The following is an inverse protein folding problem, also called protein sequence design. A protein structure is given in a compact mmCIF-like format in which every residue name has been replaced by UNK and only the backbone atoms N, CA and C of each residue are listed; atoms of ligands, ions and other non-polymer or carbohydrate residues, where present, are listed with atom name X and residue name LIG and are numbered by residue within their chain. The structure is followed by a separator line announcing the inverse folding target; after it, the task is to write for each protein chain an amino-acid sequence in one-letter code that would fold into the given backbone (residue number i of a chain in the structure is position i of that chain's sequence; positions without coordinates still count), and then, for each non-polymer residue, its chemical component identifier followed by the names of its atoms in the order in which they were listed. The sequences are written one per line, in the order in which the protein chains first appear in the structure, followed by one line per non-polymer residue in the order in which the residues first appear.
data_IF_176859328976
#
_entry.id   IF_176859328976
#
_cell.length_a   1.000
_cell.length_b   1.000
_cell.length_c   1.000
_cell.angle_alpha   90.00
_cell.angle_beta   90.00
_cell.angle_gamma   90.00
#
_symmetry.space_group_name_H-M   'P 1'
#
loop_
_entity.id
_entity.type
_entity.pdbx_description
1 polymer ?
#
# COMPACT_ATOMS: atom_id res chain seq x y z
N UNK A 1 -27.79 4.56 7.98
CA UNK A 1 -26.12 4.78 9.07
C UNK A 1 -25.17 3.54 8.67
N UNK A 2 -23.91 3.89 7.94
CA UNK A 2 -22.73 2.98 7.89
C UNK A 2 -21.51 3.19 9.06
N UNK A 3 -21.51 2.18 9.46
CA UNK A 3 -20.22 2.11 10.43
C UNK A 3 -18.83 2.44 9.66
N UNK A 4 -18.11 2.92 9.63
CA UNK A 4 -16.56 2.98 9.37
C UNK A 4 -15.56 3.43 10.34
N UNK A 5 -14.04 2.64 10.48
CA UNK A 5 -13.27 3.15 11.04
C UNK A 5 -11.86 3.50 9.86
N UNK A 6 -11.42 3.92 10.66
CA UNK A 6 -10.01 4.56 10.04
C UNK A 6 -8.89 3.95 10.07
N UNK A 7 -8.06 3.57 9.06
CA UNK A 7 -6.97 2.82 9.23
C UNK A 7 -5.82 3.98 8.02
N UNK A 8 -4.56 3.41 8.53
CA UNK A 8 -3.43 3.73 7.89
C UNK A 8 -2.52 3.04 7.74
N UNK A 9 -2.00 2.99 6.43
CA UNK A 9 -1.02 2.09 6.30
C UNK A 9 0.33 2.41 6.27
N UNK A 10 0.87 3.68 6.74
CA UNK A 10 2.09 4.64 6.68
C UNK A 10 1.91 5.17 7.62
N UNK A 11 3.07 5.06 8.84
CA UNK A 11 3.20 5.72 10.05
C UNK A 11 2.74 7.36 9.91
N UNK A 12 3.24 8.23 8.90
CA UNK A 12 2.84 9.72 8.52
C UNK A 12 2.02 9.76 7.24
N UNK A 13 1.07 8.86 6.94
CA UNK A 13 0.37 8.84 5.68
C UNK A 13 -1.32 9.08 5.80
N UNK A 14 -2.40 9.18 4.89
CA UNK A 14 -3.37 9.50 4.49
C UNK A 14 -4.01 8.53 5.66
N UNK A 15 -5.22 8.99 6.35
CA UNK A 15 -5.52 7.80 6.63
C UNK A 15 -6.87 7.93 5.22
N UNK A 16 -7.49 6.41 5.72
CA UNK A 16 -8.42 6.07 4.19
C UNK A 16 -9.54 5.27 5.85
N UNK A 17 -11.16 5.42 5.12
CA UNK A 17 -11.95 5.37 5.75
C UNK A 17 -12.34 3.52 4.82
N UNK A 18 -12.86 2.75 5.87
CA UNK A 18 -13.19 1.62 5.27
C UNK A 18 -14.43 0.73 6.30
N UNK A 19 -15.05 0.01 5.92
CA UNK A 19 -16.82 -0.54 6.53
C UNK A 19 -15.77 -1.44 7.30
N UNK A 20 -15.99 -1.49 9.03
CA UNK A 20 -15.21 -2.49 9.79
C UNK A 20 -15.84 -4.07 9.29
N UNK A 21 -16.93 -4.40 8.81
CA UNK A 21 -17.91 -5.73 8.47
C UNK A 21 -17.72 -6.38 9.46
N UNK A 22 -18.36 -5.41 10.43
CA UNK A 22 -18.93 -6.37 11.48
C UNK A 22 -17.16 -6.61 12.94
N UNK A 23 -16.32 -6.27 12.28
CA UNK A 23 -14.78 -6.70 13.28
C UNK A 23 -14.69 -5.74 14.32
N UNK A 24 -15.09 -5.99 15.94
CA UNK A 24 -14.62 -5.52 16.72
C UNK A 24 -13.37 -4.96 17.05
N UNK A 25 -13.05 -3.36 16.38
CA UNK A 25 -11.57 -3.00 16.07
C UNK A 25 -11.53 -1.84 16.87
N UNK A 26 -10.02 -2.12 17.37
CA UNK A 26 -9.65 -0.88 18.93
C UNK A 26 -8.84 0.27 17.67
N UNK A 27 -8.34 1.08 18.48
CA UNK A 27 -7.38 1.67 17.96
C UNK A 27 -5.91 1.11 18.14
N UNK A 28 -5.13 0.90 17.58
CA UNK A 28 -3.92 0.18 17.20
C UNK A 28 -3.72 -1.60 17.00
N UNK A 29 -5.46 -1.83 16.53
CA UNK A 29 -5.31 -2.73 16.30
C UNK A 29 -4.77 -2.80 14.17
N UNK A 30 -4.27 -3.69 14.11
CA UNK A 30 -3.49 -4.45 12.62
C UNK A 30 -4.51 -4.97 11.85
N UNK A 31 -4.94 -4.73 10.88
CA UNK A 31 -5.95 -5.59 10.24
C UNK A 31 -5.36 -5.25 8.45
N UNK A 32 -6.09 -6.58 7.77
CA UNK A 32 -5.84 -6.53 6.59
C UNK A 32 -6.80 -6.11 5.48
N UNK A 33 -6.73 -5.28 5.08
CA UNK A 33 -8.06 -5.08 3.80
C UNK A 33 -7.87 -4.90 2.20
N UNK A 34 -8.72 -4.54 1.22
CA UNK A 34 -8.57 -4.93 -0.04
C UNK A 34 -8.53 -4.07 -0.36
N UNK A 35 -7.32 -3.48 -1.35
CA UNK A 35 -7.24 -1.98 -1.63
C UNK A 35 -6.89 -2.32 -3.68
N UNK A 36 -7.21 -1.65 -4.62
CA UNK A 36 -6.76 -1.56 -5.48
C UNK A 36 -5.42 -2.39 -5.78
N UNK A 37 -4.81 -2.13 -4.85
CA UNK A 37 -3.25 -3.21 -5.17
C UNK A 37 -3.31 -4.60 -4.56
N UNK A 38 -4.56 -5.08 -3.87
CA UNK A 38 -4.22 -6.45 -3.31
C UNK A 38 -4.48 -6.19 -1.68
N UNK A 39 -4.22 -7.58 -0.76
CA UNK A 39 -4.21 -7.15 0.33
C UNK A 39 -3.18 -6.07 0.95
N UNK A 40 -3.33 -5.36 1.81
CA UNK A 40 -2.70 -4.38 2.26
C UNK A 40 -2.64 -4.48 4.24
N UNK A 41 -1.95 -4.43 4.76
CA UNK A 41 -1.64 -4.32 6.24
C UNK A 41 -2.15 -2.92 6.61
N UNK A 42 -2.99 -2.69 7.31
CA UNK A 42 -3.38 -0.88 7.93
C UNK A 42 -3.59 -1.26 9.50
N UNK A 43 -3.33 -0.34 9.73
CA UNK A 43 -3.10 0.34 11.27
C UNK A 43 -4.78 0.95 11.80
N UNK A 44 -5.46 0.69 12.64
CA UNK A 44 -6.20 1.46 12.92
C UNK A 44 -5.87 2.84 13.66
N UNK A 45 -6.08 3.62 13.54
CA UNK A 45 -6.14 5.06 14.11
C UNK A 45 -7.07 5.75 13.83
N UNK A 46 -8.51 5.15 14.13
CA UNK A 46 -9.56 5.83 14.30
C UNK A 46 -10.51 4.47 14.57
N UNK A 47 -11.31 4.17 15.35
CA UNK A 47 -12.02 3.36 16.21
C UNK A 47 -13.48 3.04 15.36
N UNK A 48 -14.24 2.29 14.91
CA UNK A 48 -15.56 1.99 14.48
C UNK A 48 -16.11 3.75 14.66
N UNK A 49 -16.74 3.92 14.07
CA UNK A 49 -17.57 5.09 14.37
C UNK A 49 -18.65 5.41 13.21
N UNK A 50 -20.44 5.30 14.01
CA UNK A 50 -21.29 5.43 13.06
C UNK A 50 -21.83 6.74 12.13
N UNK A 51 -21.67 6.75 10.89
CA UNK A 51 -21.61 8.04 10.23
C UNK A 51 -23.26 8.07 9.60
N UNK A 52 -23.62 9.55 9.11
CA UNK A 52 -24.44 9.53 8.16
C UNK A 52 -24.40 8.97 6.35
N UNK A 53 -25.21 8.29 6.49
CA UNK A 53 -25.16 7.48 4.37
C UNK A 53 -24.05 8.41 3.27
N UNK A 54 -24.97 10.28 3.89
CA UNK A 54 -25.07 11.27 2.83
C UNK A 54 -23.27 11.75 3.22
N UNK A 55 -22.35 11.29 4.45
CA UNK A 55 -21.08 11.64 4.84
C UNK A 55 -19.91 10.66 4.43
N UNK A 56 -21.05 9.62 3.56
CA UNK A 56 -20.07 8.73 2.47
C UNK A 56 -19.97 9.10 1.18
N UNK A 57 -18.87 10.38 0.88
CA UNK A 57 -19.34 10.55 -0.58
C UNK A 57 -18.40 9.14 -1.76
N UNK A 58 -18.48 8.38 -1.08
CA UNK A 58 -17.95 6.93 -1.98
C UNK A 58 -18.23 5.80 -1.32
N UNK A 59 -18.96 4.16 -2.18
CA UNK A 59 -18.45 3.05 -1.33
C UNK A 59 -17.45 2.72 -1.05
N UNK A 60 -17.47 2.58 0.26
CA UNK A 60 -16.29 2.68 1.16
C UNK A 60 -15.65 0.61 1.09
N UNK A 61 -14.44 0.35 1.29
CA UNK A 61 -14.06 -1.10 1.18
C UNK A 61 -14.17 -1.82 2.36
N UNK A 62 -14.54 -2.77 2.74
CA UNK A 62 -14.44 -3.24 3.85
C UNK A 62 -12.74 -3.57 4.52
N UNK A 63 -12.61 -3.81 5.71
CA UNK A 63 -12.10 -5.05 6.29
C UNK A 63 -12.06 -6.75 6.00
N UNK A 64 -11.40 -7.02 5.68
CA UNK A 64 -11.01 -8.42 5.42
C UNK A 64 -11.42 -9.41 6.58
N UNK A 65 -9.62 -8.97 7.65
CA UNK A 65 -9.86 -9.55 8.72
C UNK A 65 -8.94 -8.71 9.53
N UNK A 66 -8.63 -9.15 10.91
CA UNK A 66 -7.52 -8.90 11.66
C UNK A 66 -6.45 -9.55 11.53
N UNK A 67 -5.29 -8.80 11.72
CA UNK A 67 -3.76 -9.24 11.05
C UNK A 67 -3.60 -10.38 11.92
N UNK A 68 -3.02 -11.31 11.37
CA UNK A 68 -2.22 -12.09 12.04
C UNK A 68 -0.75 -11.87 12.64
N UNK A 69 -0.27 -12.59 13.38
CA UNK A 69 1.32 -12.02 13.69
C UNK A 69 2.42 -12.06 12.80
N UNK A 70 1.88 -13.36 11.39
CA UNK A 70 2.52 -13.54 10.24
C UNK A 70 2.49 -12.43 9.53
N UNK A 71 1.30 -11.87 9.39
CA UNK A 71 0.68 -10.45 8.36
C UNK A 71 2.13 -9.44 9.01
N UNK A 72 2.21 -8.91 10.28
CA UNK A 72 3.06 -8.02 10.60
C UNK A 72 4.52 -8.30 10.27
N UNK A 73 4.83 -9.63 10.87
CA UNK A 73 6.50 -10.15 10.06
C UNK A 73 6.45 -10.16 8.55
N UNK A 74 6.15 -10.19 8.46
CA UNK A 74 5.79 -10.32 6.82
C UNK A 74 5.90 -9.18 6.17
N UNK A 75 5.62 -7.54 6.86
CA UNK A 75 5.50 -6.90 6.84
C UNK A 75 6.85 -6.17 6.85
N UNK A 76 7.50 -6.75 7.83
CA UNK A 76 8.65 -6.00 8.32
C UNK A 76 9.88 -6.87 7.30
N UNK A 77 9.36 -8.06 7.05
CA UNK A 77 10.39 -8.75 6.19
C UNK A 77 10.29 -8.16 4.74
N UNK A 78 9.70 -7.54 4.38
CA UNK A 78 9.47 -6.57 2.87
C UNK A 78 9.45 -5.09 2.93
N UNK A 79 9.99 -4.99 4.26
CA UNK A 79 11.00 -3.62 4.26
C UNK A 79 12.19 -3.36 4.06
N UNK A 80 13.06 -4.88 3.79
CA UNK A 80 14.05 -4.54 3.62
C UNK A 80 14.38 -4.80 1.86
N UNK A 81 13.49 -5.43 1.94
CA UNK A 81 13.67 -6.06 -0.02
C UNK A 81 12.75 -4.11 -0.64
N UNK A 82 11.91 -3.81 0.09
CA UNK A 82 11.17 -2.91 -0.59
C UNK A 82 12.79 -1.39 -0.66
N UNK A 83 14.00 -1.60 0.06
CA UNK A 83 14.80 -0.82 0.39
C UNK A 83 16.05 -1.09 -0.43
N UNK A 84 16.05 -2.61 -1.09
CA UNK A 84 16.64 -3.35 -1.87
C UNK A 84 16.21 -2.94 -3.91
N UNK A 85 15.07 -3.03 -4.11
CA UNK A 85 13.96 -2.45 -4.93
C UNK A 85 14.50 -1.11 -5.05
N UNK A 86 13.85 -0.19 -4.35
CA UNK A 86 14.41 1.21 -4.59
C UNK A 86 15.71 1.73 -5.56
N UNK A 87 16.82 0.98 -4.63
CA UNK A 87 17.87 1.24 -4.84
C UNK A 87 18.30 0.58 -6.43
N UNK A 88 17.66 -0.67 -6.63
CA UNK A 88 18.15 -1.03 -8.12
C UNK A 88 16.79 -0.34 -9.37
N UNK A 89 15.59 0.12 -8.56
CA UNK A 89 15.18 1.21 -9.59
C UNK A 89 16.01 2.14 -9.49
N UNK A 90 16.01 2.87 -8.93
CA UNK A 90 17.72 4.43 -8.88
C UNK A 90 18.52 3.90 -10.12
N UNK A 91 19.21 2.50 -10.21
CA UNK A 91 20.35 2.72 -10.98
C UNK A 91 19.75 2.27 -12.19
N UNK A 92 18.51 1.91 -12.51
CA UNK A 92 18.34 2.13 -13.69
C UNK A 92 17.43 2.82 -14.43
N UNK A 93 17.03 3.89 -13.29
CA UNK A 93 16.22 4.77 -13.63
C UNK A 93 17.74 6.08 -14.04
N UNK A 94 18.75 5.78 -13.94
CA UNK A 94 20.28 6.72 -13.93
C UNK A 94 20.23 6.05 -15.49
N UNK A 95 20.35 4.71 -15.46
CA UNK A 95 20.69 4.28 -16.72
C UNK A 95 19.88 4.43 -18.37
N UNK A 96 18.28 4.48 -17.86
CA UNK A 96 17.60 4.77 -18.84
C UNK A 96 17.56 6.62 -18.89
N UNK A 97 18.11 7.35 -18.34
CA UNK A 97 17.99 8.68 -18.65
C UNK A 97 16.58 9.26 -18.17
N UNK A 98 15.81 8.77 -17.08
CA UNK A 98 14.44 9.15 -17.31
C UNK A 98 14.71 9.81 -16.25
N UNK A 99 13.60 11.28 -16.41
CA UNK A 99 13.42 12.39 -15.71
C UNK A 99 12.72 12.31 -14.55
N UNK A 100 12.90 11.75 -13.80
CA UNK A 100 11.65 11.16 -12.43
C UNK A 100 12.75 10.70 -11.47
N UNK A 101 12.12 11.24 -10.05
CA UNK A 101 12.94 11.32 -8.90
C UNK A 101 12.40 10.06 -7.89
N UNK A 102 12.74 9.06 -7.51
CA UNK A 102 12.22 7.86 -6.60
C UNK A 102 11.58 8.61 -5.69
N UNK A 103 10.60 7.67 -4.82
CA UNK A 103 9.88 8.42 -3.49
C UNK A 103 10.35 7.40 -2.69
N UNK A 104 9.54 5.93 -3.08
CA UNK A 104 9.57 4.77 -2.16
C UNK A 104 9.47 3.77 -3.16
N UNK A 105 9.38 2.62 -2.61
CA UNK A 105 8.95 0.93 -3.12
C UNK A 105 8.03 0.10 -2.25
N UNK A 106 7.06 -0.26 -2.52
CA UNK A 106 6.27 -1.07 -1.25
C UNK A 106 5.54 -2.42 -2.21
N UNK A 107 6.17 -3.51 -1.24
CA UNK A 107 5.22 -4.16 -1.34
C UNK A 107 3.61 -4.47 -1.37
N UNK A 108 3.07 -5.33 -2.06
CA UNK A 108 1.60 -5.75 -1.05
C UNK A 108 2.08 -6.86 0.29
N UNK A 109 0.44 -7.46 0.80
CA UNK A 109 0.60 -7.72 2.30
C UNK A 109 1.13 -9.77 1.41
N UNK A 110 0.80 -9.99 0.44
CA UNK A 110 1.33 -11.29 -0.06
C UNK A 110 2.28 -11.52 -1.21
N UNK A 111 2.99 -10.02 -1.29
CA UNK A 111 4.45 -10.15 -2.03
C UNK A 111 4.16 -9.79 -3.84
N UNK A 112 3.33 -10.65 -4.08
CA UNK A 112 2.52 -10.61 -5.45
C UNK A 112 2.71 -9.59 -6.35
N UNK A 113 3.05 -8.20 -5.52
CA UNK A 113 3.32 -7.09 -6.28
C UNK A 113 3.99 -6.63 -6.18
N UNK A 114 4.95 -5.19 -6.18
CA UNK A 114 5.69 -4.35 -6.02
C UNK A 114 5.56 -3.03 -6.83
N UNK A 115 5.27 -2.14 -5.62
CA UNK A 115 4.87 -0.69 -6.64
C UNK A 115 5.93 0.54 -6.42
N UNK A 116 6.03 0.82 -7.32
CA UNK A 116 7.37 2.43 -7.23
C UNK A 116 6.62 3.52 -6.91
N UNK A 117 6.87 4.44 -6.23
CA UNK A 117 6.34 5.69 -6.16
C UNK A 117 7.49 6.49 -6.42
N UNK A 118 7.18 7.92 -7.36
CA UNK A 118 7.67 8.86 -7.80
C UNK A 118 7.81 9.96 -8.54
N UNK A 119 8.59 11.12 -8.05
CA UNK A 119 7.77 12.29 -8.94
C UNK A 119 8.55 13.04 -9.76
N UNK A 120 7.77 13.44 -11.00
CA UNK A 120 8.30 13.94 -12.33
C UNK A 120 7.83 15.17 -12.65
N UNK A 121 8.39 16.05 -13.39
CA UNK A 121 8.05 17.07 -13.92
C UNK A 121 6.94 17.29 -14.97
N UNK A 122 7.54 15.95 -16.12
CA UNK A 122 7.16 15.79 -17.04
C UNK A 122 6.19 14.16 -17.57
N UNK A 123 6.06 14.33 -18.27
CA UNK A 123 5.11 12.78 -18.64
C UNK A 123 6.36 11.82 -18.81
N UNK A 124 6.99 10.42 -18.37
CA UNK A 124 8.08 9.70 -18.35
C UNK A 124 7.22 8.54 -18.93
N UNK A 125 8.35 8.12 -20.26
CA UNK A 125 8.03 6.73 -20.42
C UNK A 125 9.05 5.60 -19.93
N UNK A 126 8.32 5.41 -18.74
CA UNK A 126 9.26 4.07 -18.10
C UNK A 126 9.02 2.50 -18.12
N UNK A 127 8.19 2.11 -19.31
CA UNK A 127 7.85 0.84 -20.08
C UNK A 127 9.40 0.14 -19.77
N UNK A 128 10.57 0.40 -20.83
CA UNK A 128 11.28 -0.44 -20.29
C UNK A 128 12.16 -0.68 -19.27
N UNK A 129 11.90 0.57 -17.94
CA UNK A 129 12.09 0.45 -16.76
C UNK A 129 11.39 -0.77 -16.07
N UNK A 130 10.10 -0.68 -16.39
CA UNK A 130 8.72 -1.72 -15.67
C UNK A 130 9.63 -3.13 -16.33
N UNK A 131 9.60 -3.42 -17.25
CA UNK A 131 10.16 -4.77 -17.57
C UNK A 131 11.45 -5.14 -17.26
N UNK A 132 12.43 -4.54 -17.37
CA UNK A 132 13.78 -4.91 -16.22
C UNK A 132 13.51 -5.10 -14.72
N UNK A 133 12.43 -4.22 -14.02
CA UNK A 133 12.19 -4.44 -12.88
C UNK A 133 11.39 -5.55 -12.92
N UNK A 134 10.15 -6.15 -13.63
CA UNK A 134 9.62 -7.25 -13.65
C UNK A 134 10.76 -8.57 -13.82
N UNK A 135 11.53 -8.68 -15.09
CA UNK A 135 12.18 -9.55 -14.88
C UNK A 135 13.42 -9.43 -13.74
N UNK A 136 13.91 -8.68 -12.55
CA UNK A 136 15.00 -8.92 -11.72
C UNK A 136 14.09 -9.48 -10.42
N UNK A 137 12.48 -8.96 -9.99
CA UNK A 137 11.82 -9.37 -9.19
C UNK A 137 10.95 -10.17 -9.28
N UNK A 138 10.72 -10.62 -10.23
CA UNK A 138 9.90 -11.53 -10.65
C UNK A 138 8.38 -11.57 -9.97
N UNK A 139 8.29 -10.37 -9.80
CA UNK A 139 6.69 -10.13 -9.13
C UNK A 139 5.55 -9.44 -10.60
N UNK A 140 4.77 -8.58 -10.23
CA UNK A 140 3.64 -7.75 -10.76
C UNK A 140 4.51 -6.63 -10.67
N UNK A 141 5.05 -5.45 -11.30
CA UNK A 141 5.94 -3.88 -11.22
C UNK A 141 4.43 -3.04 -11.54
N UNK A 142 4.35 -2.01 -10.81
CA UNK A 142 3.98 -0.98 -10.93
C UNK A 142 4.11 0.04 -10.88
#
# INVERSE_FOLDING_TARGET
MAEIVGVRFKRAGRVYYFDPAGFDLEVNDYVVVNTARGLELGHVVAPPEQVLDSEIGRQLKSVVRKAEPEDIKRAQEFEDGEREALAECSKLTAKLHLPMKLLSAEYNLDGSRLTFFFSAAERVDFRELVRELSKRFKVRVE
#
